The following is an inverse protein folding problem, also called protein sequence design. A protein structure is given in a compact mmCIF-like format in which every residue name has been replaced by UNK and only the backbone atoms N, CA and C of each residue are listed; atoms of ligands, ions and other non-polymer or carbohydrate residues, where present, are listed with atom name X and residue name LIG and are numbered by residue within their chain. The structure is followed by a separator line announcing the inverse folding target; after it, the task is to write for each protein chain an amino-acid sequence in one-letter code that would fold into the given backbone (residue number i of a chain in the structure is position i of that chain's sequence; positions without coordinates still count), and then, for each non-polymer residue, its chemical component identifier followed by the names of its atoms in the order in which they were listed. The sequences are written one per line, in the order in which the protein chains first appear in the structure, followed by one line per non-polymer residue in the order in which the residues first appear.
data_IF_238105768063
#
_entry.id   IF_238105768063
#
_cell.length_a   1.000
_cell.length_b   1.000
_cell.length_c   1.000
_cell.angle_alpha   90.00
_cell.angle_beta   90.00
_cell.angle_gamma   90.00
#
_symmetry.space_group_name_H-M   'P 1'
#
loop_
_entity.id
_entity.type
_entity.pdbx_description
1 polymer ?
#
# COMPACT_ATOMS: atom_id res chain seq x y z
N UNK A 1 -2.11 0.70 0.21
CA UNK A 1 -2.68 0.74 1.96
C UNK A 1 -3.14 -0.71 2.87
N UNK A 2 -3.53 -1.42 1.93
CA UNK A 2 -4.42 -2.53 2.56
C UNK A 2 -2.82 -3.11 2.52
N UNK A 3 -2.26 -3.79 1.89
CA UNK A 3 -0.82 -4.41 1.57
C UNK A 3 0.20 -3.86 2.63
N UNK A 4 0.56 -2.44 2.72
CA UNK A 4 1.26 -1.60 3.45
C UNK A 4 1.08 -2.03 4.85
N UNK A 5 -0.55 -2.45 5.31
CA UNK A 5 -0.59 -2.13 6.59
C UNK A 5 -0.49 -3.94 7.08
N UNK A 6 -0.49 -4.64 6.13
CA UNK A 6 -0.49 -6.34 6.56
C UNK A 6 1.14 -6.66 6.59
N UNK A 7 2.15 -5.64 6.00
CA UNK A 7 3.27 -5.77 5.87
C UNK A 7 3.68 -5.71 7.36
N UNK A 8 3.35 -3.89 7.37
CA UNK A 8 3.96 -3.55 8.84
C UNK A 8 3.23 -4.68 9.58
N UNK A 9 2.44 -5.02 10.18
CA UNK A 9 2.49 -6.08 11.17
C UNK A 9 3.16 -7.44 11.06
N UNK A 10 3.22 -8.15 9.87
CA UNK A 10 4.00 -9.07 9.42
C UNK A 10 5.37 -8.44 10.24
N UNK A 11 6.40 -7.23 9.39
CA UNK A 11 7.45 -6.82 9.70
C UNK A 11 7.67 -6.45 11.24
N UNK A 12 6.72 -6.08 12.48
CA UNK A 12 6.39 -6.17 13.07
C UNK A 12 6.99 -7.23 14.34
N UNK A 13 6.61 -8.33 13.79
CA UNK A 13 6.70 -10.01 14.31
C UNK A 13 8.09 -10.61 13.65
N UNK A 14 8.98 -9.64 12.64
CA UNK A 14 10.29 -10.14 12.37
C UNK A 14 11.49 -9.38 12.95
N UNK A 15 12.36 -10.40 13.27
CA UNK A 15 13.24 -9.82 14.34
C UNK A 15 14.70 -9.11 13.40
N UNK A 16 15.05 -9.72 12.13
CA UNK A 16 14.88 -9.39 11.14
C UNK A 16 14.69 -8.59 9.61
N UNK A 17 13.57 -7.64 10.17
CA UNK A 17 13.35 -6.66 9.14
C UNK A 17 14.08 -5.81 9.25
N UNK A 18 14.27 -4.86 7.81
CA UNK A 18 15.28 -3.98 7.78
C UNK A 18 14.76 -2.49 7.17
N UNK A 19 13.98 -3.08 6.21
CA UNK A 19 13.04 -2.03 5.24
C UNK A 19 11.53 -2.70 4.47
N UNK A 20 11.02 -1.78 4.25
CA UNK A 20 9.71 -2.19 3.17
C UNK A 20 9.48 -1.07 2.18
N UNK A 21 9.11 -1.12 0.96
CA UNK A 21 8.56 -0.40 0.15
C UNK A 21 7.15 0.43 0.63
N UNK A 22 7.60 1.97 0.11
CA UNK A 22 6.46 2.56 0.45
C UNK A 22 5.99 3.28 -1.32
N UNK A 23 4.89 2.54 -1.43
CA UNK A 23 4.52 3.09 -3.27
C UNK A 23 3.71 4.47 -2.60
N UNK A 24 4.46 5.32 -3.10
CA UNK A 24 3.99 6.86 -3.66
C UNK A 24 2.62 7.31 -4.33
N UNK A 25 2.79 6.35 -5.77
CA UNK A 25 1.16 6.56 -6.76
C UNK A 25 -0.03 6.09 -5.92
N UNK A 26 0.00 5.39 -4.47
CA UNK A 26 -0.62 5.09 -3.83
C UNK A 26 -1.20 5.81 -2.68
N UNK A 27 -0.67 6.71 -2.18
CA UNK A 27 -1.15 7.62 -1.39
C UNK A 27 -1.99 8.33 -1.13
N UNK A 28 -2.11 8.99 -2.52
CA UNK A 28 -3.48 10.15 -2.00
C UNK A 28 -4.61 9.15 -2.30
N UNK A 29 -4.94 8.07 -3.33
CA UNK A 29 -5.78 7.16 -3.57
C UNK A 29 -5.99 6.55 -1.85
N UNK A 30 -5.03 6.12 -1.49
CA UNK A 30 -4.87 5.13 -0.20
C UNK A 30 -5.44 6.34 1.28
N UNK A 31 -5.23 7.52 0.92
CA UNK A 31 -5.50 8.19 2.06
C UNK A 31 -7.11 8.06 2.15
N UNK A 32 -7.51 8.35 0.71
CA UNK A 32 -8.70 8.47 0.50
C UNK A 32 -10.14 7.59 0.88
N UNK A 33 -9.74 6.26 0.48
CA UNK A 33 -10.40 4.95 0.64
C UNK A 33 -9.90 3.95 2.09
N UNK A 34 -9.23 4.79 2.74
CA UNK A 34 -8.76 4.21 4.38
C UNK A 34 -8.95 5.31 5.52
N UNK A 35 -9.51 4.32 6.59
CA UNK A 35 -9.83 5.35 7.24
C UNK A 35 -8.62 6.02 8.35
N UNK A 36 -7.55 5.15 8.22
CA UNK A 36 -6.18 5.44 9.15
C UNK A 36 -5.09 5.61 7.71
N UNK A 37 -4.53 6.86 7.53
CA UNK A 37 -3.72 7.10 6.75
C UNK A 37 -1.96 6.44 7.29
N UNK A 38 -1.29 5.97 6.71
CA UNK A 38 -0.40 5.51 7.25
C UNK A 38 0.66 5.88 6.33
N UNK A 39 1.19 7.20 7.11
CA UNK A 39 2.07 8.11 6.34
C UNK A 39 3.68 7.92 7.24
N UNK A 40 4.59 7.94 5.90
CA UNK A 40 6.12 8.11 6.90
C UNK A 40 6.58 9.24 7.00
N UNK A 41 6.75 9.00 8.91
CA UNK A 41 7.35 10.34 9.39
C UNK A 41 8.65 10.07 9.48
N UNK A 42 9.75 11.12 9.23
CA UNK A 42 11.19 10.38 9.00
C UNK A 42 11.94 9.46 8.81
N UNK A 43 11.41 8.59 7.69
CA UNK A 43 11.59 7.61 7.04
C UNK A 43 11.12 6.31 8.21
N UNK A 44 10.62 6.62 8.78
CA UNK A 44 9.26 4.94 9.49
C UNK A 44 8.00 5.80 9.62
N UNK A 45 7.19 4.70 9.84
CA UNK A 45 5.73 4.44 10.00
C UNK A 45 5.03 4.23 11.26
N UNK A 46 4.27 4.46 12.07
CA UNK A 46 3.76 4.56 12.92
C UNK A 46 2.57 2.84 13.27
N UNK A 47 3.22 1.97 13.83
CA UNK A 47 2.35 0.68 13.23
C UNK A 47 1.39 0.94 14.62
N UNK A 48 -0.10 0.44 13.82
CA UNK A 48 -1.18 0.85 14.00
C UNK A 48 -1.59 0.09 15.33
N UNK A 49 -2.01 0.20 15.89
CA UNK A 49 -2.57 -0.56 17.33
C UNK A 49 -3.87 -1.14 17.77
N UNK A 50 -4.64 -0.98 16.76
CA UNK A 50 -6.43 -0.74 16.61
C UNK A 50 -6.54 -2.72 16.12
N UNK A 51 -6.83 -3.94 16.21
CA UNK A 51 -7.19 -4.91 15.98
C UNK A 51 -7.27 -5.46 14.40
N UNK A 52 -6.61 -6.19 14.56
CA UNK A 52 -6.25 -7.10 12.87
C UNK A 52 -5.19 -6.34 12.76
N UNK A 53 -5.58 -5.93 11.04
CA UNK A 53 -4.53 -5.01 10.40
C UNK A 53 -4.27 -3.57 10.63
N UNK A 54 -5.36 -2.95 11.78
CA UNK A 54 -5.03 -1.51 12.33
C UNK A 54 -5.85 -0.81 11.39
N UNK A 55 -6.28 -0.98 10.52
CA UNK A 55 -6.85 -0.34 9.28
C UNK A 55 -8.62 -1.01 9.11
N UNK A 56 -9.32 0.02 8.95
CA UNK A 56 -10.50 0.12 7.88
C UNK A 56 -10.88 0.82 6.62
N UNK A 57 -11.47 0.07 5.77
CA UNK A 57 -12.05 0.88 4.06
C UNK A 57 -13.32 1.14 4.68
N UNK A 58 -12.73 2.89 3.82
CA UNK A 58 -14.23 3.35 3.99
C UNK A 58 -14.96 2.95 2.49
N UNK A 59 -16.14 2.40 2.73
CA UNK A 59 -16.76 0.99 1.74
C UNK A 59 -17.03 2.00 0.51
N UNK A 60 -18.10 3.59 0.79
CA UNK A 60 -18.60 4.06 0.25
C UNK A 60 -17.18 5.50 -0.57
N UNK A 61 -16.35 5.08 0.23
CA UNK A 61 -15.26 5.76 -1.19
C UNK A 61 -14.66 4.75 -1.88
N UNK A 62 -14.27 3.60 -1.80
CA UNK A 62 -13.80 2.77 -2.39
C UNK A 62 -15.24 2.16 -3.57
N UNK A 63 -16.12 2.02 -3.12
CA UNK A 63 -16.99 2.05 -4.09
C UNK A 63 -17.23 2.83 -5.17
N UNK A 64 -16.69 4.13 -5.11
CA UNK A 64 -16.66 5.41 -5.69
C UNK A 64 -15.63 4.60 -7.30
N UNK A 65 -15.22 4.06 -7.14
CA UNK A 65 -13.65 3.72 -7.66
C UNK A 65 -13.56 2.48 -8.04
N UNK A 66 -15.00 1.96 -8.50
CA UNK A 66 -15.03 0.56 -9.34
C UNK A 66 -13.76 0.17 -10.42
N UNK A 67 -12.93 -0.96 -10.48
CA UNK A 67 -12.37 -1.61 -11.05
C UNK A 67 -13.10 -1.47 -12.40
N UNK A 68 -11.71 -0.47 -13.58
CA UNK A 68 -11.61 -0.29 -14.94
C UNK A 68 -10.73 -1.41 -15.56
N UNK A 69 -11.20 -1.60 -16.75
CA UNK A 69 -9.43 -2.16 -17.87
C UNK A 69 -8.59 -1.04 -17.74
N UNK A 70 -7.24 -1.95 -17.40
CA UNK A 70 -6.26 -0.93 -17.47
C UNK A 70 -5.83 -2.11 -18.95
N UNK A 71 -4.82 -0.77 -19.09
CA UNK A 71 -4.09 -1.49 -20.45
C UNK A 71 -2.80 -2.42 -20.22
N UNK A 72 -2.57 -3.74 -20.56
CA UNK A 72 -1.44 -4.37 -20.10
C UNK A 72 -0.42 -3.98 -20.88
N UNK A 73 0.87 -3.53 -19.31
CA UNK A 73 2.16 -3.03 -19.61
C UNK A 73 2.82 -3.79 -20.44
N UNK A 74 3.39 -3.04 -21.66
CA UNK A 74 4.41 -3.78 -22.52
C UNK A 74 5.45 -4.04 -21.96
N UNK A 75 5.54 -5.70 -22.16
CA UNK A 75 7.29 -5.66 -21.56
C UNK A 75 8.19 -5.42 -22.29
N UNK A 76 9.28 -4.79 -22.03
CA UNK A 76 10.49 -4.63 -22.97
C UNK A 76 11.00 -6.19 -23.04
N UNK A 77 11.78 -6.08 -24.27
CA UNK A 77 12.00 -7.70 -24.60
C UNK A 77 13.55 -7.09 -25.28
N UNK A 78 14.54 -8.12 -24.85
CA UNK A 78 15.82 -7.96 -25.55
C UNK A 78 15.92 -7.65 -27.28
N UNK A 79 15.18 -8.02 -27.50
CA UNK A 79 15.10 -7.98 -29.39
C UNK A 79 14.65 -6.57 -29.57
N UNK A 80 14.18 -6.15 -28.35
CA UNK A 80 13.15 -4.31 -28.89
C UNK A 80 14.30 -3.60 -28.40
N UNK A 81 15.34 -3.94 -28.08
CA UNK A 81 16.63 -2.87 -27.56
C UNK A 81 17.91 -2.93 -28.81
N UNK A 82 17.75 -4.02 -29.55
CA UNK A 82 18.80 -4.40 -30.91
C UNK A 82 18.50 -3.35 -31.87
#
# INVERSE_FOLDING_TARGET
TVSLAATMQASAGMPNFLLTEYFLSFDEVGSEICDVPLVPVRGFIDLPERPGIGIALKEDELLKRAASETPVRTLRTVSAEA
#
